data_IF_300742315713
#
_entry.id   IF_300742315713
#
_cell.length_a   1.000
_cell.length_b   1.000
_cell.length_c   1.000
_cell.angle_alpha   90.00
_cell.angle_beta   90.00
_cell.angle_gamma   90.00
#
_symmetry.space_group_name_H-M   'P 1'
#
loop_
_entity.id
_entity.type
_entity.pdbx_description
1 polymer ?
#
# COMPACT_ATOMS: atom_id res chain seq x y z
N UNK A 1 -15.24 17.96 72.41
CA UNK A 1 -16.19 16.92 71.50
C UNK A 1 -15.69 17.86 70.02
N UNK A 2 -14.43 17.36 69.32
CA UNK A 2 -14.01 18.15 68.13
C UNK A 2 -14.25 17.23 66.81
N UNK A 3 -15.94 17.57 66.29
CA UNK A 3 -15.76 16.41 65.18
C UNK A 3 -14.34 16.33 64.01
N UNK A 4 -13.52 15.46 64.09
CA UNK A 4 -12.38 15.26 62.56
C UNK A 4 -13.76 15.12 61.19
N UNK A 5 -13.88 16.11 60.44
CA UNK A 5 -14.00 15.47 58.66
C UNK A 5 -13.07 15.14 57.91
N UNK A 6 -13.13 13.80 58.14
CA UNK A 6 -12.51 13.09 57.06
C UNK A 6 -12.39 13.71 55.42
N UNK A 7 -11.86 14.63 54.88
CA UNK A 7 -11.63 14.83 53.33
C UNK A 7 -11.48 13.46 53.01
N UNK A 8 -12.10 13.38 51.63
CA UNK A 8 -12.59 12.27 50.52
C UNK A 8 -10.91 12.25 50.18
N UNK A 9 -10.47 11.13 50.56
CA UNK A 9 -9.33 11.07 49.26
C UNK A 9 -9.05 10.86 48.63
N UNK A 10 -8.78 11.62 47.32
CA UNK A 10 -8.90 11.92 45.85
C UNK A 10 -8.22 10.21 45.61
N UNK A 11 -9.60 9.45 44.90
CA UNK A 11 -8.65 8.10 44.33
C UNK A 11 -7.33 8.94 43.16
N UNK A 12 -6.55 7.97 43.19
CA UNK A 12 -5.77 8.08 42.32
C UNK A 12 -5.70 7.44 40.50
N UNK A 13 -6.08 8.28 39.88
CA UNK A 13 -6.48 8.65 38.50
C UNK A 13 -5.00 7.08 37.89
N UNK A 14 -4.74 6.56 37.60
CA UNK A 14 -4.02 5.76 36.99
C UNK A 14 -4.64 6.25 35.98
N UNK A 15 -3.86 7.20 35.10
CA UNK A 15 -3.78 8.07 33.66
C UNK A 15 -2.83 6.52 32.77
N UNK A 16 -3.44 5.74 32.55
CA UNK A 16 -2.60 4.50 31.51
C UNK A 16 -1.76 5.35 30.11
N UNK A 17 -0.72 5.87 30.54
CA UNK A 17 0.01 6.54 29.84
C UNK A 17 0.03 5.70 28.25
N UNK A 18 -0.57 6.16 27.24
CA UNK A 18 -0.22 5.80 26.00
C UNK A 18 1.08 6.22 25.40
N UNK A 19 1.95 5.73 25.59
CA UNK A 19 3.37 6.57 25.17
C UNK A 19 3.39 6.84 23.48
N UNK A 20 3.33 7.69 23.12
CA UNK A 20 2.88 8.24 22.02
C UNK A 20 3.61 7.81 20.80
N UNK A 21 5.12 7.32 21.37
CA UNK A 21 6.66 6.42 20.48
C UNK A 21 6.01 5.34 20.12
N UNK A 22 5.66 4.84 20.98
CA UNK A 22 5.26 3.36 20.56
C UNK A 22 3.77 3.11 19.64
N UNK A 23 3.18 3.81 19.86
CA UNK A 23 1.87 4.04 18.05
C UNK A 23 2.67 4.48 17.43
N UNK A 24 3.84 4.98 16.98
CA UNK A 24 4.40 5.66 15.65
C UNK A 24 5.32 4.70 15.33
N UNK A 25 5.86 3.70 16.41
CA UNK A 25 6.72 2.48 15.96
C UNK A 25 6.01 1.52 15.58
N UNK A 26 4.49 1.43 16.17
CA UNK A 26 3.68 0.70 15.33
C UNK A 26 3.45 0.74 13.88
N UNK A 27 3.41 2.12 13.77
CA UNK A 27 2.65 2.81 12.61
C UNK A 27 4.10 2.47 11.32
N UNK A 28 5.08 3.11 11.63
CA UNK A 28 6.36 2.41 11.17
C UNK A 28 6.60 0.71 10.46
N UNK A 29 6.25 -0.43 11.08
CA UNK A 29 6.17 -1.74 11.15
C UNK A 29 4.96 -2.03 10.67
N UNK A 30 4.00 -1.27 10.62
CA UNK A 30 3.20 -1.66 9.50
C UNK A 30 3.06 -0.86 7.99
N UNK A 31 3.71 0.26 8.05
CA UNK A 31 4.57 0.50 6.51
C UNK A 31 5.26 0.11 6.10
N UNK A 32 6.67 -0.59 6.92
CA UNK A 32 7.50 -1.32 6.35
C UNK A 32 7.28 -2.50 5.81
N UNK A 33 6.16 -3.63 6.63
CA UNK A 33 5.90 -4.28 5.93
C UNK A 33 4.91 -4.69 4.56
N UNK A 34 3.88 -3.45 4.66
CA UNK A 34 3.50 -3.08 3.26
C UNK A 34 4.07 -2.89 2.20
N UNK A 35 5.16 -1.97 2.43
CA UNK A 35 6.11 -2.25 1.20
C UNK A 35 6.70 -3.48 0.89
N UNK A 36 7.11 -4.51 1.89
CA UNK A 36 7.34 -5.58 1.60
C UNK A 36 6.59 -6.29 1.28
N UNK A 37 5.96 -6.51 1.19
CA UNK A 37 4.84 -6.96 1.12
C UNK A 37 4.67 -6.46 -0.74
N UNK A 38 4.33 -5.49 -0.96
CA UNK A 38 4.25 -4.89 -2.50
C UNK A 38 5.51 -5.52 -3.37
N UNK A 39 6.37 -5.23 -2.54
CA UNK A 39 7.83 -5.53 -3.04
C UNK A 39 8.02 -7.18 -3.31
N UNK A 40 7.67 -7.87 -2.45
CA UNK A 40 7.96 -9.09 -3.10
C UNK A 40 6.63 -9.28 -4.07
N UNK A 41 5.18 -8.82 -3.91
CA UNK A 41 4.06 -8.51 -5.19
C UNK A 41 4.91 -8.51 -6.55
N UNK A 42 5.77 -7.64 -6.98
CA UNK A 42 6.15 -6.87 -7.94
C UNK A 42 7.08 -7.93 -8.35
N UNK A 43 7.99 -8.41 -7.90
CA UNK A 43 9.42 -9.52 -7.90
C UNK A 43 8.39 -10.85 -8.08
N UNK A 44 7.48 -11.03 -7.37
CA UNK A 44 6.99 -12.78 -7.37
C UNK A 44 6.40 -12.93 -8.31
N UNK A 45 5.83 -12.33 -9.18
CA UNK A 45 5.12 -12.13 -10.21
C UNK A 45 6.53 -12.34 -11.33
N UNK A 46 6.62 -13.36 -12.09
CA UNK A 46 6.98 -13.41 -13.61
C UNK A 46 5.63 -13.06 -14.31
N UNK A 47 5.63 -11.41 -14.11
CA UNK A 47 4.57 -11.27 -15.41
C UNK A 47 5.44 -11.59 -16.66
N UNK A 48 4.71 -12.19 -17.12
CA UNK A 48 5.02 -12.48 -18.42
C UNK A 48 5.29 -11.43 -19.40
N UNK A 49 6.53 -10.75 -19.77
CA UNK A 49 6.54 -9.69 -20.04
C UNK A 49 6.25 -9.91 -22.12
N UNK A 50 5.06 -9.52 -21.90
CA UNK A 50 4.48 -9.17 -23.42
C UNK A 50 5.46 -9.18 -24.42
N UNK A 51 5.68 -9.82 -24.86
CA UNK A 51 7.36 -10.19 -26.14
C UNK A 51 6.94 -9.76 -27.49
N UNK A 52 5.79 -8.91 -27.89
CA UNK A 52 5.10 -8.24 -28.73
C UNK A 52 4.09 -7.42 -29.00
N UNK A 53 3.88 -6.94 -29.65
CA UNK A 53 2.80 -6.12 -29.82
C UNK A 53 1.41 -6.66 -29.63
N UNK A 54 1.35 -7.91 -29.90
CA UNK A 54 -0.10 -8.10 -30.19
C UNK A 54 -0.20 -8.93 -28.47
N UNK A 55 0.53 -9.32 -27.95
CA UNK A 55 0.53 -10.05 -26.42
C UNK A 55 0.29 -8.60 -25.79
N UNK A 56 0.88 -7.29 -25.71
CA UNK A 56 0.38 -6.32 -25.23
C UNK A 56 -1.16 -6.13 -25.12
N UNK A 57 -1.66 -5.71 -26.19
CA UNK A 57 -2.93 -5.84 -26.84
C UNK A 57 -3.81 -6.35 -25.76
N UNK A 58 -3.38 -7.57 -25.85
CA UNK A 58 -4.15 -8.68 -25.53
C UNK A 58 -4.30 -8.76 -23.64
N UNK A 59 -3.24 -8.25 -23.37
CA UNK A 59 -2.72 -7.75 -21.60
C UNK A 59 -3.61 -6.66 -21.98
N UNK A 60 -3.43 -5.36 -22.48
CA UNK A 60 -4.70 -4.41 -22.15
C UNK A 60 -6.00 -4.87 -22.42
N UNK A 61 -6.54 -5.02 -22.86
CA UNK A 61 -8.05 -5.68 -23.18
C UNK A 61 -8.43 -6.88 -22.18
N UNK A 62 -7.41 -7.03 -21.05
CA UNK A 62 -7.36 -7.82 -19.61
C UNK A 62 -7.62 -6.95 -18.50
N UNK A 63 -6.88 -5.95 -18.79
CA UNK A 63 -6.64 -4.91 -17.75
C UNK A 63 -7.64 -3.67 -17.93
N UNK A 64 -8.39 -3.72 -19.24
CA UNK A 64 -9.53 -2.51 -19.00
C UNK A 64 -10.07 -2.24 -17.76
N UNK A 65 -10.90 -3.25 -17.39
CA UNK A 65 -11.47 -3.55 -16.67
C UNK A 65 -11.06 -3.02 -15.10
N UNK A 66 -10.14 -3.43 -14.74
CA UNK A 66 -9.20 -3.09 -13.61
C UNK A 66 -8.94 -1.95 -13.17
N UNK A 67 -7.83 -1.43 -14.76
CA UNK A 67 -7.08 -0.66 -14.75
C UNK A 67 -7.04 -0.25 -15.96
N UNK A 68 -8.01 1.03 -16.31
CA UNK A 68 -7.75 1.72 -17.50
C UNK A 68 -6.98 2.27 -18.46
N UNK A 69 -6.56 2.90 -17.22
CA UNK A 69 -5.22 3.90 -17.56
C UNK A 69 -3.78 3.07 -18.40
N UNK A 70 -3.65 2.09 -17.30
CA UNK A 70 -2.35 1.05 -17.54
C UNK A 70 -3.17 0.45 -18.71
N UNK A 71 -3.87 -0.07 -19.22
CA UNK A 71 -4.75 -0.23 -20.06
C UNK A 71 -4.23 0.13 -21.93
N UNK A 72 -4.46 1.78 -21.82
CA UNK A 72 -4.35 2.86 -22.56
C UNK A 72 -3.18 2.99 -22.72
N UNK A 73 -2.03 2.90 -21.89
CA UNK A 73 -0.55 2.61 -21.59
C UNK A 73 -0.32 1.68 -22.68
N UNK A 74 0.04 0.90 -22.34
CA UNK A 74 -0.32 -1.01 -23.29
C UNK A 74 -0.33 -0.41 -24.41
N UNK A 75 -1.50 -0.11 -25.06
CA UNK A 75 -2.14 -0.29 -26.20
C UNK A 75 -1.17 0.95 -27.21
N UNK A 76 -1.09 2.01 -26.65
CA UNK A 76 0.16 3.23 -26.97
C UNK A 76 1.28 2.39 -26.69
N UNK A 77 1.83 1.52 -26.19
CA UNK A 77 3.37 0.90 -26.26
C UNK A 77 3.56 -0.29 -27.44
N UNK A 78 2.09 -0.63 -27.67
CA UNK A 78 1.75 -1.45 -28.92
C UNK A 78 2.09 -0.81 -30.21
N UNK A 79 1.76 0.26 -30.55
CA UNK A 79 1.88 1.38 -31.71
C UNK A 79 2.69 1.59 -31.95
N UNK A 80 3.67 1.74 -30.81
CA UNK A 80 4.99 2.35 -30.77
C UNK A 80 6.20 1.40 -31.50
N UNK A 81 5.74 -0.15 -30.58
CA UNK A 81 6.85 -0.82 -30.74
C UNK A 81 6.45 -1.50 -32.21
N UNK A 82 4.95 -1.58 -33.29
CA UNK A 82 4.97 -2.06 -34.19
C UNK A 82 5.15 -0.82 -35.28
N UNK A 83 5.86 0.21 -34.90
CA UNK A 83 6.31 1.75 -35.85
C UNK A 83 7.87 0.92 -35.70
N UNK A 84 7.95 0.63 -34.68
CA UNK A 84 9.97 0.12 -34.37
C UNK A 84 10.54 -0.98 -35.68
N UNK A 85 9.34 -1.89 -35.69
CA UNK A 85 9.57 -2.91 -36.35
C UNK A 85 9.77 -2.59 -38.12
N UNK A 86 9.22 -1.28 -38.56
CA UNK A 86 9.58 -1.03 -40.03
C UNK A 86 10.39 -0.22 -40.10
N UNK A 87 11.43 -0.11 -39.49
CA UNK A 87 13.27 0.42 -39.87
C UNK A 87 13.82 -0.20 -40.11
#
# INVERSE_FOLDING_TARGET
>A
MTNQQALPFERPVRTASIHPSVALAAIGAATLGLIRKLDNWLFASPLDTPSNAAELVALADRLEESQPSYAADLRAAALRAQGLDTQ
#
